data_IF_195459057101
#
_entry.id   IF_195459057101
#
_cell.length_a   1.000
_cell.length_b   1.000
_cell.length_c   1.000
_cell.angle_alpha   90.00
_cell.angle_beta   90.00
_cell.angle_gamma   90.00
#
_symmetry.space_group_name_H-M   'P 1'
#
loop_
_entity.id
_entity.type
_entity.pdbx_description
1 polymer ?
#
# COMPACT_ATOMS: atom_id res chain seq x y z
N UNK A 1 -29.11 0.77 -33.88
CA UNK A 1 -30.43 -0.10 -33.32
C UNK A 1 -29.78 -1.02 -33.24
N UNK A 2 -29.99 -1.83 -31.78
CA UNK A 2 -29.41 -3.02 -31.77
C UNK A 2 -30.58 -4.18 -31.65
N UNK A 3 -30.65 -4.87 -33.02
CA UNK A 3 -31.67 -5.77 -33.38
C UNK A 3 -32.12 -7.14 -32.10
N UNK A 4 -30.92 -7.43 -31.26
CA UNK A 4 -31.23 -8.40 -30.22
C UNK A 4 -30.27 -7.75 -28.89
N UNK A 5 -30.22 -8.70 -28.26
CA UNK A 5 -29.24 -8.52 -26.71
C UNK A 5 -28.83 -8.90 -26.87
N UNK A 6 -28.01 -9.69 -27.76
CA UNK A 6 -26.90 -11.06 -28.09
C UNK A 6 -26.04 -9.50 -28.68
N UNK A 7 -26.34 -8.90 -29.58
CA UNK A 7 -25.81 -7.63 -30.44
C UNK A 7 -25.34 -6.46 -29.41
N UNK A 8 -25.99 -6.34 -28.68
CA UNK A 8 -25.89 -5.42 -27.40
C UNK A 8 -24.50 -5.74 -26.78
N UNK A 9 -24.91 -7.15 -25.64
CA UNK A 9 -23.95 -7.94 -25.63
C UNK A 9 -21.91 -7.75 -25.55
N UNK A 10 -22.07 -8.29 -27.35
CA UNK A 10 -20.94 -8.24 -28.04
C UNK A 10 -20.44 -6.66 -28.51
N UNK A 11 -21.27 -5.58 -28.53
CA UNK A 11 -21.12 -4.62 -28.39
C UNK A 11 -20.40 -3.86 -27.37
N UNK A 12 -21.19 -4.04 -25.84
CA UNK A 12 -20.54 -4.22 -24.77
C UNK A 12 -19.20 -4.62 -24.34
N UNK A 13 -18.97 -5.96 -24.85
CA UNK A 13 -17.56 -6.76 -25.12
C UNK A 13 -16.26 -5.58 -25.52
N UNK A 14 -16.59 -5.53 -26.73
CA UNK A 14 -15.71 -4.71 -27.57
C UNK A 14 -15.68 -3.63 -26.95
N UNK A 15 -16.60 -2.72 -26.57
CA UNK A 15 -16.28 -1.25 -26.11
C UNK A 15 -15.62 -1.22 -24.72
N UNK A 16 -15.64 -2.54 -24.00
CA UNK A 16 -15.50 -2.48 -22.58
C UNK A 16 -13.73 -2.98 -22.76
N UNK A 17 -13.59 -3.98 -23.61
CA UNK A 17 -12.45 -4.86 -23.42
C UNK A 17 -11.22 -3.72 -24.32
N UNK A 18 -11.46 -3.38 -25.49
CA UNK A 18 -10.75 -1.98 -26.03
C UNK A 18 -10.85 -1.13 -25.82
N UNK A 19 -11.87 -0.24 -25.27
CA UNK A 19 -11.80 0.90 -24.31
C UNK A 19 -10.73 0.78 -23.09
N UNK A 20 -10.74 -0.08 -22.21
CA UNK A 20 -10.16 -0.49 -21.12
C UNK A 20 -8.40 -0.57 -21.02
N UNK A 21 -8.78 -1.65 -22.36
CA UNK A 21 -7.01 -1.96 -22.92
C UNK A 21 -6.48 -0.68 -22.84
N UNK A 22 -6.93 0.25 -24.23
CA UNK A 22 -6.47 1.64 -24.75
C UNK A 22 -6.46 2.66 -23.53
N UNK A 23 -6.90 3.05 -22.87
CA UNK A 23 -7.15 3.64 -21.83
C UNK A 23 -5.78 3.29 -20.74
N UNK A 24 -6.10 1.96 -20.30
CA UNK A 24 -4.81 1.70 -19.62
C UNK A 24 -3.71 1.90 -20.13
N UNK A 25 -3.05 1.81 -21.60
CA UNK A 25 -2.01 2.03 -22.19
C UNK A 25 -1.50 3.56 -21.90
N UNK A 26 -2.44 4.72 -22.17
CA UNK A 26 -2.39 6.04 -22.17
C UNK A 26 -1.26 6.64 -21.57
N UNK A 27 -1.23 6.26 -20.08
CA UNK A 27 -0.08 6.63 -18.84
C UNK A 27 1.39 6.40 -19.43
N UNK A 28 1.27 5.25 -19.90
CA UNK A 28 2.88 4.93 -20.43
C UNK A 28 3.04 5.94 -21.30
N UNK A 29 2.24 6.24 -22.94
CA UNK A 29 2.91 7.18 -23.86
C UNK A 29 2.87 8.61 -22.89
N UNK A 30 2.02 8.57 -22.18
CA UNK A 30 1.75 10.15 -21.56
C UNK A 30 3.01 10.76 -20.47
N UNK A 31 3.91 9.50 -19.78
CA UNK A 31 4.68 9.96 -19.05
C UNK A 31 6.28 10.31 -19.55
N UNK A 32 6.34 10.51 -20.99
CA UNK A 32 7.62 10.52 -21.36
C UNK A 32 7.80 12.58 -21.59
N UNK A 33 6.95 13.01 -21.56
CA UNK A 33 6.55 14.37 -21.69
C UNK A 33 6.96 15.86 -21.02
N UNK A 34 6.62 15.63 -19.07
CA UNK A 34 6.01 16.57 -18.65
C UNK A 34 7.54 16.76 -17.26
N UNK A 35 7.49 18.22 -16.89
CA UNK A 35 8.00 18.31 -15.58
C UNK A 35 8.11 17.53 -14.70
N UNK A 36 8.84 17.31 -13.86
CA UNK A 36 9.44 15.86 -13.24
C UNK A 36 8.17 16.00 -11.64
N UNK A 37 8.29 17.16 -10.86
CA UNK A 37 7.78 17.41 -9.96
C UNK A 37 6.10 17.83 -9.92
N UNK A 38 5.73 18.48 -10.68
CA UNK A 38 3.88 19.01 -10.90
C UNK A 38 3.58 17.38 -11.91
N UNK A 39 4.28 16.18 -12.19
CA UNK A 39 3.44 15.00 -12.78
C UNK A 39 3.62 14.49 -11.80
N UNK A 40 4.50 14.28 -10.50
CA UNK A 40 4.20 13.78 -9.50
C UNK A 40 3.05 14.15 -8.60
N UNK A 41 2.59 14.97 -8.36
CA UNK A 41 1.28 15.96 -7.92
C UNK A 41 0.19 15.43 -8.52
N UNK A 42 0.40 15.84 -9.94
CA UNK A 42 -0.82 15.13 -10.81
C UNK A 42 -1.25 14.12 -11.11
N UNK A 43 -0.21 13.11 -11.18
CA UNK A 43 -0.52 11.91 -11.06
C UNK A 43 -1.07 11.24 -9.92
N UNK A 44 -0.26 11.71 -8.34
CA UNK A 44 -1.23 11.06 -7.22
C UNK A 44 -2.51 12.33 -7.40
N UNK A 45 -2.77 13.14 -7.84
CA UNK A 45 -4.33 14.00 -7.61
C UNK A 45 -5.13 12.70 -8.15
N UNK A 46 -4.74 11.86 -9.85
CA UNK A 46 -5.73 11.46 -10.38
C UNK A 46 -5.75 10.44 -9.93
N UNK A 47 -4.85 9.73 -9.24
CA UNK A 47 -5.43 8.27 -8.29
C UNK A 47 -6.37 8.47 -7.69
N UNK A 48 -6.01 9.82 -6.54
CA UNK A 48 -6.85 10.07 -5.60
C UNK A 48 -7.97 10.00 -6.07
N UNK A 49 -8.82 10.84 -6.92
CA UNK A 49 -9.36 11.28 -8.31
C UNK A 49 -10.57 9.75 -8.55
N UNK A 50 -9.36 9.08 -9.01
CA UNK A 50 -10.05 7.80 -9.43
C UNK A 50 -10.62 6.61 -7.78
N UNK A 51 -10.06 6.69 -7.25
CA UNK A 51 -10.45 6.59 -5.54
C UNK A 51 -11.73 7.16 -5.34
N UNK A 52 -11.96 8.40 -5.43
CA UNK A 52 -12.68 8.83 -5.10
C UNK A 52 -14.68 8.72 -5.81
N UNK A 53 -13.67 8.21 -7.46
CA UNK A 53 -15.07 7.48 -8.39
C UNK A 53 -15.02 6.13 -8.26
N UNK A 54 -14.47 5.22 -7.93
CA UNK A 54 -14.66 4.51 -7.01
C UNK A 54 -15.57 4.01 -5.76
N UNK A 55 -15.20 4.60 -4.69
CA UNK A 55 -16.04 4.88 -3.74
C UNK A 55 -17.25 5.19 -4.43
N UNK A 56 -17.65 6.18 -4.83
CA UNK A 56 -18.99 6.47 -5.67
C UNK A 56 -19.44 5.29 -6.01
N UNK A 57 -18.90 4.99 -6.97
CA UNK A 57 -19.23 3.72 -7.92
C UNK A 57 -19.38 2.37 -6.57
N UNK A 58 -19.36 1.91 -5.94
CA UNK A 58 -19.25 0.92 -4.95
C UNK A 58 -20.70 1.23 -3.90
N UNK A 59 -20.79 2.61 -3.46
CA UNK A 59 -21.98 3.44 -2.56
C UNK A 59 -23.01 4.05 -3.01
N UNK A 60 -23.00 4.13 -4.39
CA UNK A 60 -23.82 5.19 -4.65
C UNK A 60 -24.71 4.15 -5.77
N UNK A 61 -23.93 3.47 -6.92
CA UNK A 61 -24.10 2.59 -7.63
C UNK A 61 -24.44 1.43 -7.28
N UNK A 62 -23.43 0.50 -7.05
CA UNK A 62 -23.34 -0.95 -6.77
C UNK A 62 -24.51 -1.45 -5.55
N UNK A 63 -24.18 -0.66 -4.46
CA UNK A 63 -24.92 -1.31 -3.28
C UNK A 63 -26.33 -0.76 -3.45
N UNK A 64 -26.68 0.21 -3.91
CA UNK A 64 -28.20 0.17 -3.73
C UNK A 64 -29.03 -0.84 -4.78
N UNK A 65 -28.32 -1.05 -5.81
CA UNK A 65 -28.53 -1.94 -7.03
C UNK A 65 -28.94 -3.25 -6.29
N UNK A 66 -27.72 -3.57 -5.36
CA UNK A 66 -27.68 -5.43 -4.58
C UNK A 66 -29.01 -5.12 -3.96
N UNK A 67 -29.33 -4.08 -3.59
CA UNK A 67 -30.45 -4.23 -1.88
C UNK A 67 -31.64 -4.04 -2.80
N UNK A 68 -31.73 -3.58 -4.14
CA UNK A 68 -33.28 -4.22 -4.83
C UNK A 68 -33.30 -5.70 -5.30
N UNK A 69 -32.20 -6.17 -5.08
CA UNK A 69 -32.14 -7.21 -5.91
C UNK A 69 -32.46 -8.35 -4.70
N UNK A 70 -31.91 -8.03 -3.24
CA UNK A 70 -31.46 -8.89 -2.08
C UNK A 70 -31.65 -7.82 -1.50
N UNK A 71 -32.97 -7.77 -0.86
CA UNK A 71 -33.07 -6.97 0.39
C UNK A 71 -32.42 -7.49 1.48
N UNK A 72 -32.79 -8.40 2.04
CA UNK A 72 -32.56 -8.69 3.68
C UNK A 72 -30.96 -9.30 3.57
N UNK A 73 -30.39 -9.73 2.60
CA UNK A 73 -28.70 -10.20 2.34
C UNK A 73 -27.91 -9.34 1.90
N UNK A 74 -28.28 -8.06 0.73
CA UNK A 74 -27.20 -7.72 -0.23
C UNK A 74 -26.09 -6.77 0.50
N UNK A 75 -26.31 -6.19 2.00
CA UNK A 75 -24.91 -5.90 2.77
C UNK A 75 -24.28 -7.09 3.00
N UNK A 76 -24.61 -7.92 3.13
CA UNK A 76 -24.09 -9.40 3.69
C UNK A 76 -23.25 -9.53 2.36
N UNK A 77 -23.81 -9.78 1.06
CA UNK A 77 -23.28 -10.11 0.31
C UNK A 77 -21.70 -9.01 -0.22
N UNK A 78 -22.28 -7.83 -0.16
CA UNK A 78 -20.94 -6.80 -0.37
C UNK A 78 -20.00 -6.67 0.72
N UNK A 79 -20.30 -7.33 2.21
CA UNK A 79 -19.68 -7.26 2.62
C UNK A 79 -18.28 -8.65 2.31
N UNK A 80 -19.28 -9.72 2.00
CA UNK A 80 -18.69 -11.08 1.18
C UNK A 80 -17.51 -10.61 0.11
N UNK A 81 -17.75 -9.44 -0.47
CA UNK A 81 -17.16 -9.02 -1.97
C UNK A 81 -15.79 -8.31 -1.52
N UNK A 82 -15.81 -7.47 -0.18
CA UNK A 82 -14.85 -6.97 0.69
C UNK A 82 -13.66 -8.13 1.16
N UNK A 83 -14.33 -9.05 1.53
CA UNK A 83 -13.31 -10.61 2.60
C UNK A 83 -13.41 -11.31 1.41
N UNK A 84 -13.59 -11.38 0.24
CA UNK A 84 -13.18 -12.33 -0.53
C UNK A 84 -12.00 -11.83 -1.08
N UNK A 85 -11.83 -10.56 -1.46
CA UNK A 85 -10.61 -9.76 -1.84
C UNK A 85 -9.50 -9.56 -1.27
N UNK A 86 -10.00 -9.15 0.23
CA UNK A 86 -8.59 -9.20 1.98
C UNK A 86 -8.09 -10.79 1.41
N UNK A 87 -8.81 -12.19 1.11
CA UNK A 87 -8.77 -13.11 1.25
C UNK A 87 -7.68 -13.54 0.15
N UNK A 88 -8.22 -13.16 -0.71
CA UNK A 88 -7.22 -13.30 -1.95
C UNK A 88 -5.90 -12.58 -2.08
N UNK A 89 -6.18 -11.80 -1.71
CA UNK A 89 -4.55 -10.53 -1.52
C UNK A 89 -3.75 -11.24 -0.18
N UNK A 90 -4.51 -11.60 0.60
CA UNK A 90 -3.50 -12.41 1.95
C UNK A 90 -2.99 -13.71 1.55
N UNK A 91 -3.88 -14.45 0.62
CA UNK A 91 -3.00 -15.59 -0.68
C UNK A 91 -1.94 -15.11 -1.48
N UNK A 92 -1.92 -14.31 -2.46
CA UNK A 92 -1.08 -13.86 -2.32
C UNK A 92 -0.08 -13.10 -1.91
N UNK A 93 0.26 -12.79 -0.68
CA UNK A 93 1.13 -12.49 -0.28
C UNK A 93 1.89 -13.56 0.45
N UNK A 94 0.85 -14.56 0.69
CA UNK A 94 1.78 -15.95 1.47
C UNK A 94 2.14 -16.62 0.52
N UNK A 95 1.79 -16.72 -0.64
CA UNK A 95 2.34 -17.17 -1.91
C UNK A 95 3.74 -17.08 -2.62
N UNK A 96 3.79 -15.92 -2.92
CA UNK A 96 4.56 -14.89 -3.41
C UNK A 96 6.22 -14.87 -2.50
N UNK A 97 5.55 -14.47 -0.92
CA UNK A 97 6.72 -14.73 0.01
C UNK A 97 7.52 -16.26 0.32
N UNK A 98 7.53 -17.10 -0.50
CA UNK A 98 7.48 -18.83 -0.52
C UNK A 98 8.87 -18.69 -1.45
N UNK A 99 8.56 -17.88 -2.42
CA UNK A 99 9.33 -18.45 -3.47
C UNK A 99 10.76 -17.40 -3.46
N UNK A 100 10.61 -16.74 -2.48
CA UNK A 100 11.92 -15.87 -2.12
C UNK A 100 13.20 -16.57 -1.30
N UNK A 101 12.53 -17.55 -0.89
CA UNK A 101 13.34 -18.17 0.21
C UNK A 101 14.89 -19.23 -0.11
N UNK A 102 14.44 -19.73 -1.58
CA UNK A 102 15.45 -20.51 -2.30
C UNK A 102 16.29 -20.05 -2.69
N UNK A 103 17.08 -19.40 -2.74
CA UNK A 103 17.97 -18.67 -3.36
C UNK A 103 18.76 -17.36 -3.27
N UNK A 104 18.81 -17.73 -1.64
CA UNK A 104 20.37 -16.61 -1.24
C UNK A 104 21.32 -17.86 -1.43
N UNK A 105 22.27 -17.64 -2.21
CA UNK A 105 23.31 -18.47 -2.73
C UNK A 105 24.35 -17.78 -3.33
N UNK A 106 25.19 -17.20 -2.63
CA UNK A 106 26.26 -16.63 -3.02
C UNK A 106 26.30 -15.38 -3.98
N UNK A 107 26.81 -14.39 -3.94
CA UNK A 107 27.23 -13.29 -4.25
C UNK A 107 28.46 -12.66 -3.69
N UNK A 108 29.31 -12.98 -3.42
CA UNK A 108 30.72 -12.68 -2.84
C UNK A 108 31.13 -11.69 -4.25
N UNK A 109 30.85 -10.07 -4.06
CA UNK A 109 31.27 -8.94 -4.89
C UNK A 109 32.96 -9.13 -4.85
N UNK A 110 33.78 -9.92 -5.61
CA UNK A 110 34.81 -9.22 -5.49
C UNK A 110 34.84 -9.11 -7.21
N UNK A 111 35.65 -7.59 -7.08
CA UNK A 111 36.52 -6.97 -8.46
C UNK A 111 36.77 -5.56 -7.87
N UNK A 112 37.62 -5.13 -7.02
CA UNK A 112 39.32 -5.02 -7.63
C UNK A 112 39.28 -4.28 -8.85
N UNK A 113 40.27 -3.50 -9.01
CA UNK A 113 40.81 -2.71 -9.87
C UNK A 113 40.37 -1.16 -10.10
N UNK A 114 41.31 -0.18 -9.71
CA UNK A 114 42.18 0.87 -9.41
C UNK A 114 42.58 1.90 -10.68
N UNK A 115 42.67 3.34 -10.04
CA UNK A 115 43.67 4.38 -10.61
C UNK A 115 43.39 5.15 -12.22
N UNK A 116 43.16 6.27 -11.57
CA UNK A 116 43.44 7.73 -11.96
C UNK A 116 42.95 8.98 -11.57
N UNK A 117 43.45 9.88 -10.54
CA UNK A 117 44.19 10.59 -10.15
C UNK A 117 43.89 11.66 -11.04
N UNK A 118 43.60 12.97 -9.85
CA UNK A 118 43.75 14.46 -9.90
C UNK A 118 43.07 14.99 -8.48
N UNK A 119 43.21 15.23 -7.35
CA UNK A 119 44.56 16.57 -6.40
C UNK A 119 43.87 17.31 -6.61
N UNK A 120 43.51 17.68 -5.04
CA UNK A 120 43.70 18.64 -4.40
C UNK A 120 43.44 18.69 -3.13
N UNK A 121 44.46 19.70 -2.21
CA UNK A 121 44.61 19.15 -0.87
C UNK A 121 43.84 19.90 0.37
N UNK A 122 43.84 19.13 1.38
CA UNK A 122 43.57 19.83 2.88
C UNK A 122 43.26 18.74 4.34
N UNK A 123 44.20 18.14 4.18
CA UNK A 123 44.40 17.64 6.17
C UNK A 123 44.52 18.06 7.25
N UNK A 124 43.88 17.71 8.33
CA UNK A 124 44.37 17.39 9.22
C UNK A 124 43.70 16.35 10.32
N UNK A 125 44.11 15.15 10.45
CA UNK A 125 43.70 14.23 11.87
C UNK A 125 43.47 14.46 13.44
N UNK A 126 42.59 14.06 13.75
CA UNK A 126 42.85 12.96 15.00
C UNK A 126 42.28 11.87 15.01
N UNK A 127 43.17 10.93 15.46
CA UNK A 127 42.16 9.45 15.35
C UNK A 127 42.16 9.19 17.08
N UNK A 128 41.02 8.31 17.21
CA UNK A 128 40.39 8.10 18.48
C UNK A 128 41.23 6.30 18.65
N UNK A 129 41.54 5.92 19.91
CA UNK A 129 42.21 5.00 20.34
C UNK A 129 41.75 4.18 21.37
N UNK A 130 41.21 3.25 20.48
CA UNK A 130 40.96 1.63 21.24
C UNK A 130 42.03 0.79 21.55
N UNK A 131 42.10 0.52 22.61
CA UNK A 131 42.74 -0.40 23.95
C UNK A 131 42.45 -1.66 23.21
N UNK A 132 43.86 -2.27 22.50
CA UNK A 132 43.05 -4.25 22.63
C UNK A 132 44.20 -4.37 23.96
N UNK A 133 43.99 -6.01 23.81
CA UNK A 133 44.61 -6.43 25.48
C UNK A 133 45.78 -7.32 25.13
N UNK A 134 46.28 -7.56 25.83
CA UNK A 134 47.65 -8.68 26.69
C UNK A 134 49.11 -8.74 25.64
N UNK A 135 49.94 -8.51 26.48
CA UNK A 135 50.82 -9.54 27.33
C UNK A 135 51.81 -8.96 28.10
N UNK A 136 52.79 -9.82 29.13
CA UNK A 136 53.23 -10.66 30.07
C UNK A 136 54.83 -9.11 30.05
N UNK A 137 55.68 -8.83 30.96
CA UNK A 137 56.64 -9.65 31.32
C UNK A 137 57.79 -8.15 31.78
N UNK A 138 58.36 -7.83 33.08
CA UNK A 138 59.38 -7.91 33.27
C UNK A 138 59.91 -5.74 33.70
N UNK A 139 59.84 -5.71 35.01
CA UNK A 139 60.86 -5.03 36.10
C UNK A 139 61.78 -4.24 35.52
N UNK A 140 61.61 -3.15 36.91
CA UNK A 140 62.88 -2.25 36.74
C UNK A 140 62.97 -1.25 35.83
N UNK A 141 63.15 0.16 35.90
CA UNK A 141 63.84 0.82 36.91
C UNK A 141 63.51 2.47 37.45
N UNK A 142 63.67 2.72 38.36
CA UNK A 142 63.55 3.72 38.99
C UNK A 142 64.47 4.85 38.47
N UNK A 143 63.92 6.23 37.78
CA UNK A 143 65.01 7.64 37.63
C UNK A 143 63.68 8.21 38.66
N UNK A 144 64.44 8.74 39.88
CA UNK A 144 63.77 9.92 40.51
C UNK A 144 64.46 11.34 39.65
N UNK A 145 64.04 12.04 39.69
CA UNK A 145 64.79 13.56 39.76
C UNK A 145 63.51 14.61 40.22
N UNK A 146 64.03 14.88 41.44
CA UNK A 146 63.17 16.13 42.52
C UNK A 146 63.33 17.80 41.73
N UNK A 147 62.18 18.29 42.11
CA UNK A 147 62.63 19.80 41.80
C UNK A 147 60.84 20.62 41.89
N UNK A 148 61.04 21.27 43.25
CA UNK A 148 60.40 22.34 43.20
C UNK A 148 58.35 22.73 43.63
N UNK A 149 58.09 22.82 44.75
CA UNK A 149 57.07 23.67 45.20
C UNK A 149 57.03 25.02 44.78
N UNK A 150 55.93 25.42 44.66
CA UNK A 150 54.87 26.79 45.31
C UNK A 150 53.67 26.62 45.02
N UNK A 151 52.80 25.95 46.00
CA UNK A 151 51.76 26.88 46.36
C UNK A 151 51.36 28.57 46.25
N UNK A 152 50.46 29.37 46.02
CA UNK A 152 48.85 28.97 47.10
C UNK A 152 47.86 29.60 46.13
N UNK A 153 46.76 28.94 46.98
CA UNK A 153 45.18 29.79 47.33
C UNK A 153 44.50 30.57 45.99
N UNK A 154 43.13 30.83 46.17
CA UNK A 154 42.56 31.03 46.81
C UNK A 154 40.77 30.90 46.33
N UNK A 155 39.61 30.91 46.90
CA UNK A 155 38.09 31.02 46.99
C UNK A 155 37.52 29.60 46.55
N UNK A 156 36.01 29.46 47.36
CA UNK A 156 35.61 29.52 48.29
C UNK A 156 34.53 28.71 48.77
N UNK A 157 35.12 27.67 49.86
CA UNK A 157 33.87 27.08 50.83
C UNK A 157 32.69 27.60 50.65
N UNK A 158 31.69 27.29 51.54
CA UNK A 158 30.72 27.09 52.62
C UNK A 158 29.39 26.02 52.16
N UNK A 159 28.86 25.18 52.96
CA UNK A 159 27.80 24.08 52.97
C UNK A 159 26.97 24.00 53.35
N UNK A 160 25.95 23.87 53.84
CA UNK A 160 25.00 23.29 55.09
C UNK A 160 23.78 22.55 54.80
N UNK A 161 23.70 21.61 55.58
CA UNK A 161 22.61 20.13 55.92
C UNK A 161 21.12 21.14 56.20
N UNK A 162 20.53 19.98 55.56
CA UNK A 162 19.47 19.36 56.83
C UNK A 162 18.76 18.45 56.68
N UNK A 163 18.79 17.54 57.57
CA UNK A 163 18.50 15.86 57.26
C UNK A 163 17.06 15.47 58.49
N UNK A 164 16.81 14.60 58.16
CA UNK A 164 15.74 13.13 58.97
C UNK A 164 15.46 12.44 58.26
N UNK A 165 15.68 11.20 58.35
CA UNK A 165 16.02 10.04 59.40
C UNK A 165 14.44 9.13 59.28
N UNK A 166 14.96 7.92 59.33
CA UNK A 166 13.79 6.41 59.46
C UNK A 166 15.00 5.36 58.64
N UNK A 167 15.02 4.47 58.54
CA UNK A 167 15.82 3.66 59.37
C UNK A 167 15.35 2.22 58.84
N UNK A 168 16.07 1.45 59.37
CA UNK A 168 15.87 0.20 59.40
C UNK A 168 16.21 -0.75 58.12
N UNK A 169 18.03 -1.00 57.76
CA UNK A 169 18.50 -2.15 58.72
C UNK A 169 18.23 -3.52 58.26
N UNK A 170 18.59 -4.47 57.61
CA UNK A 170 18.89 -5.84 58.07
C UNK A 170 19.97 -6.76 56.82
N UNK A 171 20.77 -7.25 57.40
CA UNK A 171 22.28 -8.14 56.98
C UNK A 171 21.55 -9.30 56.28
N UNK A 172 22.31 -9.96 55.27
CA UNK A 172 22.63 -11.27 55.53
C UNK A 172 23.59 -11.55 54.41
N UNK A 173 24.51 -12.41 54.70
CA UNK A 173 25.85 -13.27 54.10
C UNK A 173 25.18 -14.18 52.81
N UNK A 174 25.97 -14.68 51.67
CA UNK A 174 26.19 -15.23 50.85
C UNK A 174 25.54 -16.41 50.32
N UNK A 175 25.17 -16.85 48.96
CA UNK A 175 26.03 -18.21 48.41
C UNK A 175 25.04 -18.55 47.26
N UNK A 176 25.55 -19.38 46.76
CA UNK A 176 26.20 -19.47 45.21
C UNK A 176 24.98 -20.21 44.61
N UNK A 177 24.14 -19.53 43.25
CA UNK A 177 23.70 -20.06 42.52
C UNK A 177 22.85 -19.69 41.10
N UNK A 178 23.91 -19.65 40.10
CA UNK A 178 23.34 -19.62 38.87
C UNK A 178 21.81 -18.80 38.09
N UNK A 179 21.54 -17.73 37.11
CA UNK A 179 21.24 -17.42 36.21
C UNK A 179 21.21 -16.26 35.47
N UNK A 180 21.52 -15.84 34.62
CA UNK A 180 20.86 -14.82 33.76
C UNK A 180 19.51 -14.81 33.65
N UNK A 181 19.52 -13.73 33.87
CA UNK A 181 18.68 -13.09 33.50
C UNK A 181 18.18 -11.54 33.90
N UNK A 182 17.99 -10.11 33.10
CA UNK A 182 16.76 -9.53 32.81
C UNK A 182 17.07 -7.79 34.15
N UNK A 183 17.70 -6.82 33.19
CA UNK A 183 16.47 -5.70 33.69
C UNK A 183 16.58 -4.98 35.18
N UNK A 184 17.19 -3.99 34.76
CA UNK A 184 16.86 -2.97 36.57
C UNK A 184 15.75 -1.83 35.38
N UNK A 185 14.69 -1.86 35.96
CA UNK A 185 13.86 -0.80 35.57
C UNK A 185 13.90 -0.05 36.84
N UNK A 186 13.78 1.94 36.97
CA UNK A 186 12.91 2.63 37.32
C UNK A 186 13.55 3.87 37.68
N UNK A 187 12.61 4.90 37.61
CA UNK A 187 11.57 5.36 37.12
C UNK A 187 10.71 6.49 36.91
N UNK A 188 10.44 6.97 35.96
CA UNK A 188 9.40 7.74 36.01
C UNK A 188 7.81 7.86 36.01
N UNK A 189 6.71 7.88 36.86
CA UNK A 189 5.58 8.80 37.11
C UNK A 189 5.69 9.69 35.48
N UNK A 190 4.91 9.35 34.89
CA UNK A 190 3.37 10.19 33.95
C UNK A 190 2.63 8.91 33.48
N UNK A 191 1.73 9.46 33.45
CA UNK A 191 0.19 8.71 32.78
C UNK A 191 0.33 9.16 32.08
N UNK A 192 0.61 7.79 30.58
CA UNK A 192 0.60 7.88 29.19
C UNK A 192 0.40 6.78 29.09
N UNK A 193 -1.14 6.45 28.77
CA UNK A 193 -1.85 5.28 28.12
C UNK A 193 -1.02 5.01 26.80
N UNK A 194 0.25 4.46 27.10
CA UNK A 194 1.24 3.82 26.05
C UNK A 194 0.49 2.74 25.52
N UNK A 195 -0.09 3.02 24.10
CA UNK A 195 -0.97 2.63 23.30
C UNK A 195 0.39 1.67 22.57
N UNK A 196 0.60 0.59 23.25
CA UNK A 196 1.40 -0.32 22.62
C UNK A 196 1.21 -0.10 20.73
N UNK A 197 1.44 0.37 19.89
CA UNK A 197 2.34 0.74 18.59
C UNK A 197 3.44 -0.55 19.04
N UNK A 198 3.04 -1.79 18.88
CA UNK A 198 4.61 -2.67 19.00
C UNK A 198 5.08 -2.18 17.63
N UNK A 199 6.46 -2.43 17.40
CA UNK A 199 6.69 -2.17 16.06
C UNK A 199 6.10 -3.30 15.68
N UNK A 200 5.11 -2.48 14.48
CA UNK A 200 5.33 -3.39 13.19
C UNK A 200 6.82 -2.56 12.66
N UNK A 201 7.59 -3.78 12.05
CA UNK A 201 8.68 -3.76 11.19
C UNK A 201 7.79 -3.58 10.37
N UNK A 202 7.73 -2.35 9.30
CA UNK A 202 6.80 -2.13 8.34
C UNK A 202 7.52 -3.22 7.43
N UNK A 203 6.58 -4.53 7.33
CA UNK A 203 6.88 -5.75 6.42
C UNK A 203 7.06 -4.80 4.86
N UNK A 204 8.63 -4.58 4.59
CA UNK A 204 8.68 -4.47 3.25
C UNK A 204 8.35 -5.20 2.06
N UNK A 205 6.80 -4.82 2.11
CA UNK A 205 5.81 -5.86 1.28
C UNK A 205 6.72 -5.21 0.07
N UNK A 206 7.72 -6.60 -0.68
CA UNK A 206 7.80 -5.96 -2.38
C UNK A 206 7.12 -5.18 -2.66
N UNK A 207 7.09 -4.28 -3.39
CA UNK A 207 6.05 -2.89 -4.60
C UNK A 207 5.51 -3.97 -5.37
N UNK A 208 6.34 -4.52 -6.04
CA UNK A 208 6.15 -5.94 -7.15
C UNK A 208 4.75 -6.53 -6.90
N UNK A 209 5.28 -7.13 -5.43
CA UNK A 209 3.42 -8.02 -4.55
C UNK A 209 2.58 -7.48 -4.67
N UNK A 210 2.63 -5.80 -3.99
CA UNK A 210 1.23 -5.38 -3.88
C UNK A 210 0.81 -4.64 -5.23
N UNK A 211 1.48 -4.87 -6.57
CA UNK A 211 1.10 -3.86 -8.02
C UNK A 211 0.03 -5.07 -8.77
N UNK A 212 1.16 -6.87 -8.63
CA UNK A 212 0.47 -8.32 -8.76
C UNK A 212 -0.90 -8.29 -7.91
N UNK A 213 -0.93 -8.08 -6.61
CA UNK A 213 -2.30 -8.23 -5.61
C UNK A 213 -3.34 -7.08 -6.33
N UNK A 214 -3.19 -5.83 -6.61
CA UNK A 214 -3.89 -5.07 -7.19
C UNK A 214 -4.17 -5.34 -8.36
N UNK A 215 -3.30 -6.01 -9.40
CA UNK A 215 -3.35 -6.11 -10.74
C UNK A 215 -5.01 -7.42 -10.44
N UNK A 216 -4.79 -8.45 -10.23
CA UNK A 216 -5.02 -9.34 -9.56
C UNK A 216 -7.02 -8.98 -9.15
N UNK A 217 -6.65 -8.50 -8.14
CA UNK A 217 -8.14 -7.78 -7.67
C UNK A 217 -8.71 -6.70 -8.58
N UNK A 218 -8.08 -6.14 -9.54
CA UNK A 218 -8.97 -5.32 -10.41
C UNK A 218 -9.39 -6.40 -11.52
N UNK A 219 -8.51 -7.41 -11.89
CA UNK A 219 -9.06 -8.49 -12.83
C UNK A 219 -10.49 -9.24 -12.32
N UNK A 220 -10.29 -9.50 -10.91
CA UNK A 220 -11.87 -10.89 -10.46
C UNK A 220 -12.67 -9.23 -10.12
N UNK A 221 -12.47 -8.13 -9.72
CA UNK A 221 -13.41 -7.23 -9.90
C UNK A 221 -13.85 -7.29 -11.35
N UNK A 222 -13.16 -7.03 -12.24
CA UNK A 222 -13.69 -6.70 -13.87
C UNK A 222 -14.47 -8.09 -14.62
N UNK A 223 -14.44 -9.31 -14.04
CA UNK A 223 -15.05 -10.65 -14.43
C UNK A 223 -16.44 -10.17 -13.35
N UNK A 224 -16.83 -10.43 -12.39
CA UNK A 224 -17.70 -9.85 -11.93
C UNK A 224 -18.33 -8.85 -12.56
N UNK A 225 -18.51 -8.08 -12.69
CA UNK A 225 -19.15 -6.83 -13.40
C UNK A 225 -19.10 -7.47 -15.07
N UNK A 226 -18.44 -8.20 -15.40
CA UNK A 226 -18.48 -8.31 -16.64
C UNK A 226 -19.52 -9.72 -16.88
N UNK A 227 -19.94 -10.38 -15.76
CA UNK A 227 -20.90 -11.66 -15.96
C UNK A 227 -22.30 -10.97 -15.63
N UNK A 228 -22.21 -10.05 -14.75
CA UNK A 228 -23.59 -8.94 -14.44
C UNK A 228 -23.84 -8.11 -15.65
N UNK A 229 -23.21 -8.00 -16.64
CA UNK A 229 -23.71 -7.36 -17.96
C UNK A 229 -24.06 -8.44 -19.07
N UNK A 230 -23.39 -9.41 -19.13
CA UNK A 230 -23.54 -10.77 -19.51
C UNK A 230 -24.92 -11.29 -19.42
N UNK A 231 -25.73 -11.30 -17.95
CA UNK A 231 -26.65 -11.38 -17.69
C UNK A 231 -28.17 -10.95 -17.67
N UNK A 232 -27.70 -9.80 -18.21
CA UNK A 232 -28.91 -9.37 -18.25
C UNK A 232 -29.92 -9.79 -19.75
N UNK A 233 -30.89 -9.93 -19.24
CA UNK A 233 -31.95 -9.95 -20.04
C UNK A 233 -32.71 -9.00 -21.39
N UNK A 234 -32.75 -7.75 -21.05
CA UNK A 234 -32.79 -6.83 -21.65
C UNK A 234 -32.17 -5.64 -22.72
N UNK A 235 -31.88 -5.56 -23.58
CA UNK A 235 -31.22 -4.81 -24.31
C UNK A 235 -30.83 -2.84 -23.38
N UNK A 236 -31.75 -2.50 -22.76
CA UNK A 236 -31.65 -0.80 -22.54
C UNK A 236 -30.99 -1.40 -21.06
N UNK A 237 -31.44 -2.74 -20.60
CA UNK A 237 -30.45 -2.82 -19.02
C UNK A 237 -28.94 -3.04 -19.45
N UNK A 238 -28.67 -3.68 -20.53
CA UNK A 238 -27.44 -4.71 -21.12
C UNK A 238 -26.71 -2.89 -21.13
N UNK A 239 -27.35 -1.91 -22.17
CA UNK A 239 -26.75 -0.52 -22.49
C UNK A 239 -26.29 0.47 -21.17
N UNK A 240 -27.71 0.48 -20.26
CA UNK A 240 -27.25 1.06 -19.38
C UNK A 240 -26.29 1.04 -18.08
N UNK A 241 -26.67 -0.53 -17.88
CA UNK A 241 -25.14 -0.81 -17.02
C UNK A 241 -23.65 -1.50 -17.68
N UNK A 242 -23.57 -1.44 -19.25
CA UNK A 242 -22.74 -0.86 -19.98
C UNK A 242 -22.24 0.39 -19.73
N UNK A 243 -23.21 0.97 -19.80
CA UNK A 243 -22.32 2.76 -19.74
C UNK A 243 -22.15 3.27 -18.11
N UNK A 244 -22.81 2.59 -17.61
CA UNK A 244 -22.52 2.79 -15.82
C UNK A 244 -21.08 2.20 -15.76
N UNK A 245 -20.86 1.17 -16.36
CA UNK A 245 -19.57 0.44 -15.82
C UNK A 245 -18.60 0.80 -16.55
N UNK A 246 -18.56 1.09 -18.02
CA UNK A 246 -17.71 2.10 -18.66
C UNK A 246 -17.19 2.99 -18.05
N UNK A 247 -17.82 3.69 -17.30
CA UNK A 247 -17.30 5.51 -16.94
C UNK A 247 -16.41 5.34 -15.65
N UNK A 248 -16.47 4.25 -15.07
CA UNK A 248 -15.71 4.15 -13.88
C UNK A 248 -14.71 3.19 -13.87
N UNK A 249 -14.97 2.09 -15.44
CA UNK A 249 -13.75 1.28 -15.53
C UNK A 249 -12.84 1.75 -16.18
N UNK A 250 -12.82 2.85 -16.95
CA UNK A 250 -12.14 3.21 -17.93
C UNK A 250 -11.07 4.71 -16.96
N UNK A 251 -11.85 5.15 -16.28
CA UNK A 251 -11.03 5.55 -14.53
C UNK A 251 -10.09 5.01 -14.28
N UNK A 252 -10.81 3.46 -13.58
CA UNK A 252 -9.70 2.08 -12.94
C UNK A 252 -8.67 1.81 -14.16
N UNK A 253 -9.00 1.11 -15.01
CA UNK A 253 -8.16 1.34 -16.10
C UNK A 253 -6.61 2.25 -16.50
N UNK A 254 -7.21 3.43 -16.27
CA UNK A 254 -5.79 4.48 -16.00
C UNK A 254 -5.38 4.75 -15.20
N UNK A 255 -6.31 4.46 -14.04
CA UNK A 255 -5.11 4.49 -12.67
C UNK A 255 -4.69 3.27 -12.63
N UNK A 256 -5.03 2.19 -12.99
CA UNK A 256 -3.89 0.75 -12.95
C UNK A 256 -2.42 1.65 -13.69
N UNK A 257 -2.87 1.54 -14.79
CA UNK A 257 -2.11 1.79 -16.10
C UNK A 257 -0.77 3.11 -15.45
N UNK A 258 -1.48 3.88 -14.44
CA UNK A 258 -0.50 5.29 -13.85
C UNK A 258 -0.09 4.24 -12.61
N UNK A 259 -0.05 3.52 -11.72
CA UNK A 259 0.12 2.51 -10.80
C UNK A 259 1.62 1.95 -11.54
N UNK A 260 1.15 0.89 -12.28
CA UNK A 260 2.27 0.16 -12.97
C UNK A 260 3.55 0.97 -13.37
N UNK A 261 2.90 1.82 -14.30
CA UNK A 261 4.08 2.81 -15.08
C UNK A 261 5.09 3.36 -13.62
N UNK A 262 4.57 3.93 -12.15
CA UNK A 262 5.87 4.42 -11.34
C UNK A 262 5.87 3.17 -10.11
N UNK A 263 5.69 1.84 -10.55
CA UNK A 263 6.19 0.97 -9.66
C UNK A 263 6.70 -0.51 -10.61
N UNK A 264 6.46 -0.62 -11.85
CA UNK A 264 6.91 -2.00 -12.56
C UNK A 264 8.27 -1.25 -13.87
N UNK A 265 9.24 -1.89 -13.40
CA UNK A 265 10.66 -1.58 -14.50
C UNK A 265 10.55 -2.19 -16.08
N UNK A 266 9.37 -3.11 -16.36
CA UNK A 266 9.04 -3.58 -17.08
C UNK A 266 8.00 -3.26 -18.06
N UNK A 267 7.65 -3.03 -18.63
CA UNK A 267 6.78 -2.19 -19.82
C UNK A 267 6.00 -3.52 -20.76
N UNK A 268 6.50 -4.64 -20.62
CA UNK A 268 5.84 -6.12 -21.18
C UNK A 268 4.78 -6.25 -19.71
N UNK A 269 5.29 -6.34 -18.49
CA UNK A 269 4.91 -6.39 -17.79
C UNK A 269 3.68 -6.10 -17.41
N UNK A 270 3.93 -4.60 -17.38
CA UNK A 270 2.16 -3.53 -17.14
C UNK A 270 1.65 -3.60 -18.90
N UNK A 271 2.05 -4.49 -19.46
CA UNK A 271 1.01 -4.08 -20.59
C UNK A 271 0.14 -5.52 -20.81
N UNK A 272 0.83 -6.69 -20.26
CA UNK A 272 0.86 -8.06 -19.46
C UNK A 272 -0.59 -7.68 -18.23
N UNK A 273 -0.26 -6.86 -17.50
CA UNK A 273 -1.33 -6.56 -16.13
C UNK A 273 -2.36 -5.71 -16.71
N UNK A 274 -2.49 -5.09 -17.92
CA UNK A 274 -3.59 -4.02 -18.39
C UNK A 274 -4.33 -4.97 -19.41
N UNK A 275 -3.45 -6.01 -20.09
CA UNK A 275 -4.46 -6.76 -20.83
C UNK A 275 -5.14 -8.03 -20.60
N UNK A 276 -5.07 -8.40 -19.09
CA UNK A 276 -5.27 -9.24 -18.20
C UNK A 276 -6.82 -8.58 -17.40
N UNK A 277 -6.60 -7.13 -16.95
CA UNK A 277 -7.95 -6.56 -16.39
C UNK A 277 -9.12 -6.12 -17.84
N UNK A 278 -8.41 -6.06 -18.98
CA UNK A 278 -9.25 -5.76 -20.19
C UNK A 278 -10.14 -7.42 -20.80
N UNK A 279 -9.31 -8.19 -20.40
CA UNK A 279 -10.21 -9.52 -20.76
C UNK A 279 -10.90 -10.04 -19.78
N UNK A 280 -10.41 -9.86 -18.47
CA UNK A 280 -11.45 -10.51 -17.42
C UNK A 280 -12.45 -9.67 -17.83
N UNK A 281 -13.20 -8.59 -18.11
CA UNK A 281 -14.73 -8.13 -18.51
C UNK A 281 -15.16 -9.24 -19.90
N UNK A 282 -14.03 -8.97 -21.06
CA UNK A 282 -14.66 -9.82 -22.15
C UNK A 282 -14.87 -10.87 -21.31
N UNK A 283 -14.19 -12.37 -20.63
CA UNK A 283 -14.28 -12.90 -19.87
C UNK A 283 -15.96 -13.62 -19.48
N UNK A 284 -15.77 -12.30 -18.35
CA UNK A 284 -17.01 -12.11 -18.04
C UNK A 284 -18.61 -11.94 -18.25
N UNK A 285 -18.44 -10.75 -18.92
CA UNK A 285 -19.40 -10.69 -20.27
C UNK A 285 -19.53 -12.52 -21.09
N UNK A 286 -18.95 -12.74 -21.49
CA UNK A 286 -18.72 -13.81 -22.22
C UNK A 286 -19.56 -15.20 -21.48
N UNK A 287 -19.01 -15.25 -20.35
CA UNK A 287 -19.68 -16.71 -19.32
C UNK A 287 -20.82 -15.68 -18.47
N UNK A 288 -21.55 -14.84 -18.75
CA UNK A 288 -22.80 -14.46 -18.15
C UNK A 288 -23.88 -14.65 -19.54
N UNK A 289 -23.23 -14.84 -20.79
CA UNK A 289 -24.18 -14.65 -21.99
C UNK A 289 -23.96 -16.06 -22.39
N UNK A 290 -23.32 -17.11 -21.80
CA UNK A 290 -23.61 -18.63 -21.59
C UNK A 290 -23.90 -19.27 -20.53
N UNK A 291 -24.31 -18.60 -19.50
CA UNK A 291 -24.99 -18.96 -18.59
C UNK A 291 -26.51 -18.52 -19.22
N UNK A 292 -27.17 -16.94 -19.10
CA UNK A 292 -28.05 -16.54 -19.56
C UNK A 292 -28.79 -17.27 -20.33
N UNK A 293 -27.94 -18.24 -21.68
CA UNK A 293 -28.93 -19.14 -22.36
C UNK A 293 -28.98 -20.47 -21.77
N UNK A 294 -28.56 -20.75 -20.56
CA UNK A 294 -29.07 -21.80 -19.76
C UNK A 294 -29.84 -22.03 -18.98
N UNK A 295 -30.22 -20.88 -18.15
CA UNK A 295 -31.28 -20.96 -17.60
C UNK A 295 -31.63 -19.51 -16.89
N UNK A 296 -32.97 -19.14 -16.97
CA UNK A 296 -33.62 -17.65 -17.20
C UNK A 296 -33.72 -17.43 -15.72
N UNK A 297 -34.03 -18.36 -14.51
CA UNK A 297 -34.91 -18.24 -13.43
C UNK A 297 -33.53 -17.49 -12.74
N UNK A 298 -32.74 -18.66 -12.71
CA UNK A 298 -31.45 -18.41 -11.33
C UNK A 298 -31.02 -16.72 -11.65
N UNK A 299 -30.96 -16.21 -13.04
CA UNK A 299 -30.42 -14.93 -13.05
C UNK A 299 -30.62 -13.96 -12.78
N UNK A 300 -32.05 -13.42 -12.32
CA UNK A 300 -32.90 -12.56 -11.46
C UNK A 300 -31.94 -13.04 -9.51
N UNK A 301 -31.65 -13.97 -9.79
CA UNK A 301 -30.93 -14.27 -7.95
C UNK A 301 -29.43 -14.09 -8.01
N UNK A 302 -28.90 -14.73 -9.60
CA UNK A 302 -27.47 -14.36 -9.36
C UNK A 302 -26.92 -13.00 -9.79
N UNK A 303 -27.79 -12.15 -10.54
CA UNK A 303 -26.87 -11.12 -11.02
C UNK A 303 -27.12 -9.74 -9.44
N UNK A 304 -27.92 -9.78 -8.76
CA UNK A 304 -27.85 -8.76 -7.59
C UNK A 304 -26.58 -9.76 -6.32
N UNK A 305 -26.44 -10.46 -6.57
CA UNK A 305 -25.40 -11.57 -5.98
C UNK A 305 -24.10 -10.69 -6.49
N UNK A 306 -23.91 -11.05 -7.39
CA UNK A 306 -22.78 -10.58 -8.14
C UNK A 306 -22.23 -9.06 -8.30
N UNK A 307 -23.32 -8.25 -8.42
CA UNK A 307 -23.03 -6.98 -8.09
C UNK A 307 -23.18 -6.36 -6.92
N UNK A 308 -23.53 -7.10 -5.77
CA UNK A 308 -23.08 -6.95 -4.61
C UNK A 308 -21.48 -7.13 -4.22
N UNK A 309 -20.97 -8.27 -4.50
CA UNK A 309 -19.89 -9.22 -4.88
C UNK A 309 -19.04 -8.18 -5.65
N UNK A 310 -19.26 -7.27 -6.47
CA UNK A 310 -18.41 -6.51 -7.23
C UNK A 310 -18.37 -5.15 -6.56
N UNK A 311 -19.24 -4.51 -5.77
CA UNK A 311 -19.51 -3.73 -5.13
C UNK A 311 -18.38 -3.37 -3.69
N UNK A 312 -18.67 -4.71 -3.14
CA UNK A 312 -17.65 -5.12 -1.82
C UNK A 312 -15.88 -5.11 -2.48
N UNK A 313 -15.65 -5.74 -3.27
CA UNK A 313 -14.46 -5.87 -4.20
C UNK A 313 -13.88 -4.34 -4.98
N UNK A 314 -14.74 -3.59 -5.11
CA UNK A 314 -14.83 -2.12 -5.25
C UNK A 314 -14.25 -1.47 -4.15
N UNK A 315 -14.67 -1.70 -3.08
CA UNK A 315 -14.77 -1.03 -1.57
C UNK A 315 -13.31 -1.01 -1.38
N UNK A 316 -13.46 -2.83 -1.54
CA UNK A 316 -11.69 -2.86 -0.83
C UNK A 316 -10.69 -2.85 -1.21
N UNK A 317 -10.51 -2.49 -2.59
CA UNK A 317 -9.44 -1.72 -3.27
C UNK A 317 -9.30 -0.64 -3.18
N UNK A 318 -10.82 0.36 -2.86
CA UNK A 318 -10.80 1.67 -3.18
C UNK A 318 -9.58 2.21 -1.68
N UNK A 319 -10.17 1.39 -0.89
CA UNK A 319 -10.19 1.60 0.80
C UNK A 319 -8.50 0.90 1.50
N UNK A 320 -8.16 -0.33 0.89
CA UNK A 320 -7.45 -0.86 1.51
C UNK A 320 -6.18 -1.12 0.36
N UNK A 321 -6.28 -0.67 -0.61
CA UNK A 321 -4.96 -0.51 -1.88
C UNK A 321 -4.77 0.78 -1.73
N UNK A 322 -5.55 1.43 -2.76
CA UNK A 322 -5.42 2.48 -3.61
C UNK A 322 -5.22 3.71 -2.61
N UNK A 323 -6.17 4.71 -1.41
CA UNK A 323 -6.12 5.46 -0.78
C UNK A 323 -4.79 4.65 0.05
N UNK A 324 -4.65 3.92 0.85
CA UNK A 324 -3.64 3.83 1.74
C UNK A 324 -2.14 3.85 1.02
N UNK A 325 -1.68 3.48 -0.05
CA UNK A 325 -0.61 3.17 -0.81
C UNK A 325 -0.34 4.70 -1.36
N UNK A 326 -1.56 5.51 -1.60
CA UNK A 326 -0.84 7.25 -2.36
C UNK A 326 -1.04 7.73 -0.53
N UNK A 327 -1.60 7.72 0.48
CA UNK A 327 -1.14 8.19 1.64
C UNK A 327 0.40 7.86 1.98
N UNK A 328 0.87 6.64 1.72
CA UNK A 328 2.07 6.43 2.47
C UNK A 328 3.06 7.07 1.30
N UNK A 329 2.98 7.12 0.23
CA UNK A 329 4.07 7.96 -1.07
C UNK A 329 3.83 9.13 -0.22
N UNK A 330 3.57 10.08 0.32
CA UNK A 330 3.08 11.44 0.45
C UNK A 330 3.67 11.92 1.73
N UNK A 331 3.60 10.95 2.83
CA UNK A 331 4.07 11.07 4.43
C UNK A 331 5.62 11.51 4.25
N UNK A 332 6.44 11.16 3.14
CA UNK A 332 7.95 11.49 2.79
C UNK A 332 8.00 13.05 2.21
N UNK A 333 7.26 13.71 1.91
CA UNK A 333 6.62 14.84 0.87
C UNK A 333 6.44 16.14 1.78
N UNK A 334 7.55 17.17 1.80
CA UNK A 334 7.64 18.54 2.78
C UNK A 334 6.37 19.27 2.90
N UNK A 335 5.66 19.02 2.09
CA UNK A 335 4.33 20.06 1.70
C UNK A 335 3.53 19.36 2.25
N UNK A 336 2.58 20.08 3.43
CA UNK A 336 1.39 20.18 3.91
C UNK A 336 0.17 20.37 2.81
N UNK A 337 0.05 21.22 2.39
CA UNK A 337 -0.68 21.58 0.92
C UNK A 337 -1.49 20.05 0.46
N UNK A 338 -0.46 19.55 0.20
CA UNK A 338 -0.87 18.09 -0.83
C UNK A 338 -1.59 17.15 -0.51
N UNK A 339 -1.51 16.83 0.84
CA UNK A 339 -2.97 15.95 1.59
C UNK A 339 -4.07 16.71 1.04
N UNK A 340 -4.64 17.86 1.65
CA UNK A 340 -5.37 18.43 1.37
C UNK A 340 -6.18 18.23 0.08
N UNK A 341 -4.86 18.67 -1.21
CA UNK A 341 -5.31 18.69 -2.64
C UNK A 341 -5.81 17.06 -3.05
N UNK A 342 -5.30 16.22 -2.49
CA UNK A 342 -5.51 14.70 -2.02
C UNK A 342 -6.72 14.67 -2.07
N UNK A 343 -7.32 14.77 -0.86
CA UNK A 343 -8.61 14.81 -0.04
C UNK A 343 -10.25 15.69 -1.20
N UNK A 344 -9.43 16.79 -1.46
CA UNK A 344 -10.22 17.58 -2.75
C UNK A 344 -10.37 16.46 -3.80
N UNK A 345 -9.47 16.06 -4.21
CA UNK A 345 -9.06 14.98 -5.83
C UNK A 345 -10.54 13.84 -5.43
N UNK A 346 -10.62 13.38 -4.52
CA UNK A 346 -11.09 12.40 -3.80
C UNK A 346 -12.86 12.73 -3.68
N UNK A 347 -12.90 13.64 -2.84
CA UNK A 347 -14.31 14.71 -2.65
C UNK A 347 -14.55 14.88 -4.86
N UNK A 348 -14.15 15.57 -5.91
CA UNK A 348 -14.38 16.07 -6.69
C UNK A 348 -14.72 14.59 -7.73
N UNK A 349 -14.36 13.60 -7.42
CA UNK A 349 -14.20 12.09 -8.24
C UNK A 349 -15.48 11.50 -7.79
N UNK A 350 -15.94 11.44 -6.51
CA UNK A 350 -17.23 11.34 -5.75
C UNK A 350 -18.62 11.74 -6.45
N UNK A 351 -18.21 13.07 -6.07
CA UNK A 351 -19.14 14.06 -6.58
C UNK A 351 -19.54 13.85 -8.60
N UNK A 352 -18.47 13.89 -9.12
CA UNK A 352 -18.71 13.50 -10.84
C UNK A 352 -19.53 12.24 -10.56
N UNK A 353 -19.31 11.23 -10.22
CA UNK A 353 -20.24 9.66 -10.29
C UNK A 353 -21.66 10.21 -9.39
N UNK A 354 -21.43 10.85 -8.10
CA UNK A 354 -22.89 11.13 -7.60
C UNK A 354 -24.36 12.23 -8.82
N UNK A 355 -22.98 13.10 -9.54
CA UNK A 355 -23.91 13.59 -10.33
C UNK A 355 -24.17 13.18 -11.83
N UNK A 356 -23.25 12.14 -12.63
CA UNK A 356 -23.47 11.35 -13.59
C UNK A 356 -24.69 10.13 -13.10
N UNK A 357 -24.87 9.28 -11.73
CA UNK A 357 -26.00 8.79 -11.67
C UNK A 357 -27.65 9.54 -11.26
N UNK A 358 -27.24 10.95 -11.13
CA UNK A 358 -28.44 11.49 -10.95
C UNK A 358 -28.83 11.70 -12.45
N UNK A 359 -27.98 12.35 -13.49
CA UNK A 359 -28.30 12.77 -14.58
C UNK A 359 -29.08 11.37 -15.69
N UNK A 360 -28.09 10.28 -15.02
CA UNK A 360 -28.60 9.02 -15.74
C UNK A 360 -30.04 8.59 -15.14
N UNK A 361 -31.07 8.86 -14.31
CA UNK A 361 -31.66 8.32 -13.58
C UNK A 361 -32.98 9.74 -14.22
N UNK A 362 -32.68 10.45 -14.57
CA UNK A 362 -33.76 11.25 -15.35
C UNK A 362 -33.74 10.65 -16.35
#
# INVERSE_FOLDING_TARGET
MFSNAVQAKLASMVLIGVGSFVVGIVPVCFISRTRQLQQKLLLSCTLCFGAGVLLATAMLHVLPEARQGLSDYSELVFCCGFLVLYLIEECVHYFYWDENHGSDSDSRSSRFVDSRIVHERGCSNYPNHSVGYNAASQNSKIYISEGDVKLPLNYRQNPSDNGANNALAFTSYGTDATRCNTCRSRPSNEENTFLCHGNHDEQCTNANTGLVGLALALTIHAVLEGLAIGLQAKIAEVLLLTGAVASHKFVVGFCLGLELTGGSKSVPKLIFAIFLFAIGSVIGIGIGMLMFQADTDWSTVILPILQGLAGGTLLYVTVSEILPRERTRWHKSSRRFTGILQFLSVIVGFIVIFLLNNYIKE
#
